data_IF_687781585555
#
_entry.id   IF_687781585555
#
_cell.length_a   1.000
_cell.length_b   1.000
_cell.length_c   1.000
_cell.angle_alpha   90.00
_cell.angle_beta   90.00
_cell.angle_gamma   90.00
#
_symmetry.space_group_name_H-M   'P 1'
#
loop_
_entity.id
_entity.type
_entity.pdbx_description
1 polymer ?
#
# COMPACT_ATOMS: atom_id res chain seq x y z
N UNK A 1 -36.40 -12.59 2.72
CA UNK A 1 -37.51 -12.68 3.87
C UNK A 1 -38.74 -12.84 3.04
N UNK A 2 -39.50 -14.18 3.34
CA UNK A 2 -39.88 -15.31 2.57
C UNK A 2 -41.42 -14.52 2.00
N UNK A 3 -41.86 -13.96 0.69
CA UNK A 3 -42.71 -13.77 -0.04
C UNK A 3 -44.62 -13.86 0.48
N UNK A 4 -44.37 -15.50 1.29
CA UNK A 4 -45.13 -16.09 1.21
C UNK A 4 -45.84 -15.81 3.01
N UNK A 5 -44.71 -15.49 3.76
CA UNK A 5 -45.09 -14.38 4.92
C UNK A 5 -45.88 -13.33 5.19
N UNK A 6 -45.97 -12.80 3.91
CA UNK A 6 -46.03 -11.11 3.58
C UNK A 6 -47.59 -11.34 3.09
N UNK A 7 -48.06 -12.92 2.16
CA UNK A 7 -49.42 -13.08 1.77
C UNK A 7 -49.97 -13.36 2.94
N UNK A 8 -49.41 -13.89 3.96
CA UNK A 8 -50.17 -14.41 5.20
C UNK A 8 -50.61 -13.03 5.75
N UNK A 9 -50.17 -12.11 6.07
CA UNK A 9 -50.41 -10.86 6.45
C UNK A 9 -51.63 -9.73 5.72
N UNK A 10 -51.59 -10.09 4.29
CA UNK A 10 -52.60 -9.56 3.31
C UNK A 10 -53.77 -10.56 3.94
N UNK A 11 -53.90 -11.67 3.89
CA UNK A 11 -54.99 -11.92 4.17
C UNK A 11 -55.92 -12.09 5.16
N UNK A 12 -55.28 -11.73 6.73
CA UNK A 12 -55.45 -11.68 8.12
C UNK A 12 -55.93 -9.77 7.61
N UNK A 13 -55.83 -8.63 7.00
CA UNK A 13 -56.23 -7.39 6.81
C UNK A 13 -57.41 -7.43 5.96
N UNK A 14 -58.02 -8.29 5.20
CA UNK A 14 -58.99 -8.43 4.92
C UNK A 14 -60.17 -8.64 5.63
N UNK A 15 -59.61 -9.81 6.19
CA UNK A 15 -61.05 -10.40 7.23
C UNK A 15 -61.50 -9.55 8.16
N UNK A 16 -60.81 -8.37 8.81
CA UNK A 16 -61.50 -7.27 9.91
C UNK A 16 -62.09 -6.39 9.21
N UNK A 17 -62.00 -5.93 7.92
CA UNK A 17 -63.17 -4.93 7.60
C UNK A 17 -64.74 -4.94 7.96
N UNK A 18 -64.90 -3.67 9.16
CA UNK A 18 -66.21 -3.24 9.48
C UNK A 18 -66.91 -2.24 8.69
N UNK A 19 -67.94 -1.89 8.30
CA UNK A 19 -69.01 -1.05 7.53
C UNK A 19 -68.42 0.97 7.80
N UNK A 20 -68.15 1.41 7.11
CA UNK A 20 -67.95 2.88 6.95
C UNK A 20 -67.16 3.89 7.37
N UNK A 21 -66.34 4.58 7.20
CA UNK A 21 -65.71 5.62 6.81
C UNK A 21 -64.43 5.80 5.83
N UNK A 22 -64.60 6.77 4.94
CA UNK A 22 -63.35 6.78 3.68
C UNK A 22 -62.43 7.12 4.47
N UNK A 23 -62.04 7.88 5.72
CA UNK A 23 -61.28 8.16 6.34
C UNK A 23 -60.27 6.57 6.80
N UNK A 24 -60.94 5.87 7.38
CA UNK A 24 -60.70 4.42 7.89
C UNK A 24 -59.52 3.73 6.60
N UNK A 25 -60.19 4.05 5.46
CA UNK A 25 -59.09 3.38 4.28
C UNK A 25 -57.73 4.45 4.19
N UNK A 26 -57.91 5.80 4.15
CA UNK A 26 -57.10 6.45 3.92
C UNK A 26 -55.62 6.27 5.10
N UNK A 27 -55.97 6.31 6.48
CA UNK A 27 -55.13 6.28 7.39
C UNK A 27 -54.36 5.24 7.47
N UNK A 28 -54.51 3.96 7.36
CA UNK A 28 -53.87 3.04 7.04
C UNK A 28 -52.54 2.94 5.59
N UNK A 29 -53.28 3.44 4.30
CA UNK A 29 -52.61 3.43 3.27
C UNK A 29 -51.65 4.66 3.12
N UNK A 30 -52.21 5.54 3.90
CA UNK A 30 -50.88 6.91 4.16
C UNK A 30 -50.02 6.73 4.96
N UNK A 31 -50.31 5.87 6.20
CA UNK A 31 -49.14 5.26 7.50
C UNK A 31 -48.50 4.11 6.86
N UNK A 32 -49.11 2.95 5.96
CA UNK A 32 -47.76 2.03 5.02
C UNK A 32 -47.07 2.94 4.33
N UNK A 33 -47.54 4.17 3.33
CA UNK A 33 -46.78 5.02 2.60
C UNK A 33 -45.53 5.96 3.62
N UNK A 34 -46.04 6.12 4.84
CA UNK A 34 -45.06 7.13 5.34
C UNK A 34 -43.92 6.25 5.97
N UNK A 35 -44.37 4.94 6.68
CA UNK A 35 -44.09 3.48 7.13
C UNK A 35 -42.72 3.29 6.46
N UNK A 36 -43.08 3.08 5.04
CA UNK A 36 -42.25 2.86 3.95
C UNK A 36 -41.43 3.47 3.49
N UNK A 37 -41.52 4.84 3.38
CA UNK A 37 -40.76 6.19 3.28
C UNK A 37 -39.41 6.12 3.95
N UNK A 38 -40.19 5.98 5.36
CA UNK A 38 -39.17 6.56 6.36
C UNK A 38 -38.69 4.88 6.76
N UNK A 39 -38.90 4.04 6.67
CA UNK A 39 -38.15 2.81 7.03
C UNK A 39 -36.82 3.02 5.84
N UNK A 40 -37.06 2.90 4.27
CA UNK A 40 -36.18 3.39 3.27
C UNK A 40 -35.18 4.11 3.44
N UNK A 41 -35.78 5.33 4.29
CA UNK A 41 -34.74 6.99 4.65
C UNK A 41 -33.89 6.30 5.97
N UNK A 42 -34.16 5.39 6.56
CA UNK A 42 -33.36 5.06 7.50
C UNK A 42 -32.27 3.53 7.28
N UNK A 43 -33.22 3.11 6.49
CA UNK A 43 -32.25 1.82 5.86
C UNK A 43 -30.44 2.19 4.99
N UNK A 44 -31.13 3.35 4.22
CA UNK A 44 -30.74 4.25 3.13
C UNK A 44 -29.19 5.06 3.59
N UNK A 45 -29.43 5.60 5.46
CA UNK A 45 -28.81 6.42 6.11
C UNK A 45 -28.07 5.14 7.20
N UNK A 46 -28.61 4.06 7.43
CA UNK A 46 -27.89 3.02 7.82
C UNK A 46 -26.64 2.60 6.88
N UNK A 47 -27.02 2.09 5.63
CA UNK A 47 -26.62 1.95 4.09
C UNK A 47 -25.17 2.87 4.92
N UNK A 48 -25.21 4.21 4.39
CA UNK A 48 -24.28 4.65 4.16
C UNK A 48 -23.45 5.22 4.88
N UNK A 49 -23.95 4.95 6.48
CA UNK A 49 -23.17 4.71 7.62
C UNK A 49 -22.14 3.79 7.22
N UNK A 50 -22.10 2.63 7.23
CA UNK A 50 -21.74 1.12 7.10
C UNK A 50 -20.74 1.87 5.96
N UNK A 51 -21.31 2.01 4.71
CA UNK A 51 -19.94 2.25 3.64
C UNK A 51 -19.32 2.96 4.60
N UNK A 52 -19.51 4.07 4.80
CA UNK A 52 -18.24 5.22 5.13
C UNK A 52 -17.50 4.87 6.24
N UNK A 53 -17.75 3.85 7.41
CA UNK A 53 -16.47 3.38 8.06
C UNK A 53 -16.03 2.09 7.31
N UNK A 54 -16.68 1.51 5.79
CA UNK A 54 -15.98 0.13 5.69
C UNK A 54 -14.99 1.15 4.38
N UNK A 55 -15.00 2.39 4.11
CA UNK A 55 -13.90 3.06 3.61
C UNK A 55 -13.08 3.79 4.19
N UNK A 56 -13.49 4.03 5.53
CA UNK A 56 -11.93 4.52 6.28
C UNK A 56 -11.32 3.25 6.98
N UNK A 57 -11.93 1.90 7.28
CA UNK A 57 -10.95 1.03 7.22
C UNK A 57 -10.02 0.16 6.03
N UNK A 58 -10.58 0.66 5.30
CA UNK A 58 -9.86 0.40 4.08
C UNK A 58 -8.61 1.44 4.18
N UNK A 59 -8.99 2.46 4.04
CA UNK A 59 -7.94 3.65 3.75
C UNK A 59 -6.74 3.52 5.05
N UNK A 60 -7.20 2.94 6.25
CA UNK A 60 -6.29 3.01 7.45
C UNK A 60 -5.33 1.78 7.00
N UNK A 61 -6.30 0.60 6.30
CA UNK A 61 -5.38 -0.58 6.13
C UNK A 61 -4.41 -0.43 4.93
N UNK A 62 -4.72 0.96 3.65
CA UNK A 62 -3.72 1.36 3.02
C UNK A 62 -2.41 2.15 3.62
N UNK A 63 -2.81 2.58 4.23
CA UNK A 63 -1.86 3.45 5.24
C UNK A 63 -0.57 2.26 6.00
N UNK A 64 -1.72 1.25 6.54
CA UNK A 64 -0.68 0.55 7.35
C UNK A 64 0.36 -0.64 6.24
N UNK A 65 -0.55 -0.78 5.19
CA UNK A 65 0.24 -1.51 3.62
C UNK A 65 1.51 -0.38 3.44
N UNK A 66 1.49 0.43 3.56
CA UNK A 66 2.23 1.73 2.94
C UNK A 66 3.65 1.83 4.09
N UNK A 67 3.41 1.68 5.24
CA UNK A 67 3.95 2.03 6.66
C UNK A 67 4.63 0.50 6.64
N UNK A 68 4.36 -0.94 6.37
CA UNK A 68 4.98 -2.11 6.33
C UNK A 68 5.77 -1.94 5.31
N UNK A 69 5.70 -1.56 4.17
CA UNK A 69 6.43 -1.62 2.86
C UNK A 69 7.74 -0.45 3.27
N UNK A 70 7.70 0.23 3.38
CA UNK A 70 8.52 1.61 4.32
C UNK A 70 9.29 0.66 4.86
N UNK A 71 9.07 0.24 6.27
CA UNK A 71 9.80 -0.49 6.88
C UNK A 71 10.32 -1.70 6.23
N UNK A 72 9.80 -2.58 5.45
CA UNK A 72 10.90 -3.37 4.47
C UNK A 72 11.96 -3.16 3.88
N UNK A 73 11.47 -1.30 3.28
CA UNK A 73 12.42 -1.22 2.14
C UNK A 73 13.75 -0.70 3.32
N UNK A 74 13.62 -0.07 4.66
CA UNK A 74 14.72 0.16 5.43
C UNK A 74 15.16 -0.89 5.98
N UNK A 75 14.67 -2.21 6.01
CA UNK A 75 15.49 -3.41 6.11
C UNK A 75 16.83 -3.62 5.32
N UNK A 76 15.87 -3.81 4.03
CA UNK A 76 16.31 -3.72 2.86
C UNK A 76 17.35 -3.22 2.39
N UNK A 77 17.74 -1.46 2.64
CA UNK A 77 18.59 -0.83 2.40
C UNK A 77 19.69 -1.28 3.46
N UNK A 78 19.29 -1.41 4.88
CA UNK A 78 20.56 -1.44 5.98
C UNK A 78 21.05 -3.15 5.37
N UNK A 79 20.56 -3.82 4.95
CA UNK A 79 20.70 -5.62 5.06
C UNK A 79 21.59 -5.51 3.11
N UNK A 80 20.95 -4.96 2.36
CA UNK A 80 22.19 -4.36 1.39
C UNK A 80 22.83 -4.12 1.72
N UNK A 81 23.41 -2.42 2.40
CA UNK A 81 25.05 -1.68 2.83
C UNK A 81 25.76 -3.18 3.92
N UNK A 82 25.15 -3.80 4.72
CA UNK A 82 26.27 -4.95 5.32
C UNK A 82 26.70 -5.56 4.10
N UNK A 83 26.34 -6.20 3.40
CA UNK A 83 26.75 -7.56 2.34
C UNK A 83 27.52 -6.62 1.66
N UNK A 84 27.34 -5.48 0.87
CA UNK A 84 27.94 -4.05 0.47
C UNK A 84 29.64 -4.27 1.27
N UNK A 85 29.41 -3.50 2.31
CA UNK A 85 30.30 -3.80 3.46
C UNK A 85 31.18 -5.14 3.47
N UNK A 86 31.01 -6.32 3.26
CA UNK A 86 31.96 -7.74 2.57
C UNK A 86 32.26 -7.47 1.47
N UNK A 87 31.44 -7.30 0.28
CA UNK A 87 31.98 -6.82 -0.67
C UNK A 87 33.16 -6.10 -1.40
N UNK A 88 33.47 -4.90 -0.67
CA UNK A 88 34.21 -3.77 -0.36
C UNK A 88 35.35 -4.44 0.41
N UNK A 89 35.38 -5.67 1.37
CA UNK A 89 36.54 -6.21 2.06
C UNK A 89 37.11 -7.52 0.78
N UNK A 90 36.69 -7.40 -0.30
CA UNK A 90 36.76 -8.63 -1.85
C UNK A 90 36.16 -10.26 -1.10
N UNK A 91 35.22 -10.13 0.03
CA UNK A 91 34.58 -10.91 0.48
C UNK A 91 33.22 -11.37 -0.08
N UNK A 92 33.13 -12.61 -0.42
CA UNK A 92 31.77 -13.08 -1.33
C UNK A 92 30.82 -13.67 0.31
N UNK A 93 29.88 -12.79 -0.21
CA UNK A 93 28.84 -12.58 1.48
C UNK A 93 28.59 -13.89 1.43
N UNK A 94 28.13 -14.57 2.65
CA UNK A 94 28.00 -16.06 3.03
C UNK A 94 26.33 -16.35 3.45
N UNK A 95 25.79 -14.76 3.53
CA UNK A 95 24.32 -15.22 3.86
C UNK A 95 23.50 -13.70 3.99
N UNK A 96 22.62 -13.86 3.78
CA UNK A 96 21.77 -12.18 3.70
C UNK A 96 20.11 -12.68 4.14
N UNK A 97 19.65 -11.67 5.04
CA UNK A 97 18.23 -11.54 5.34
C UNK A 97 17.42 -10.59 3.97
N UNK A 98 18.01 -10.47 3.39
CA UNK A 98 16.98 -9.91 2.00
C UNK A 98 15.78 -10.42 2.04
N UNK A 99 14.27 -9.47 1.97
CA UNK A 99 13.30 -10.59 1.68
C UNK A 99 13.14 -10.88 -0.23
N UNK A 100 12.49 -11.67 0.28
CA UNK A 100 12.63 -12.96 -0.96
C UNK A 100 11.72 -11.97 -1.93
N UNK A 101 10.34 -10.75 -1.45
CA UNK A 101 9.88 -10.49 -2.72
C UNK A 101 8.97 -9.26 -1.55
N UNK A 102 9.17 -7.85 -2.37
CA UNK A 102 8.25 -6.80 -2.05
C UNK A 102 7.40 -6.40 -2.37
N UNK A 103 5.68 -6.38 -1.52
CA UNK A 103 4.11 -6.01 -2.28
C UNK A 103 3.36 -5.10 -0.89
N UNK A 104 2.93 -4.32 -1.70
CA UNK A 104 1.67 -3.36 -1.76
C UNK A 104 0.37 -4.12 -1.80
N UNK A 105 0.32 -5.51 -1.57
CA UNK A 105 -1.07 -6.20 -1.91
C UNK A 105 -2.36 -5.47 -2.12
N UNK A 106 -2.24 -4.89 -0.42
CA UNK A 106 -3.65 -4.06 -0.14
C UNK A 106 -3.89 -2.96 -0.61
N UNK A 107 -3.02 -2.33 -0.71
CA UNK A 107 -2.86 -0.94 -1.67
C UNK A 107 -3.46 -1.19 -3.01
N UNK A 108 -2.27 -1.99 -3.91
CA UNK A 108 -2.68 -2.53 -5.10
C UNK A 108 -4.30 -3.32 -5.31
N UNK A 109 -4.57 -4.01 -4.73
CA UNK A 109 -6.19 -4.48 -4.74
C UNK A 109 -7.29 -3.19 -4.60
N UNK A 110 -7.04 -2.40 -3.57
CA UNK A 110 -7.97 -1.77 -3.51
C UNK A 110 -7.37 -0.18 -3.93
N UNK A 111 -6.82 0.38 -4.60
CA UNK A 111 -6.52 1.74 -4.79
C UNK A 111 -7.82 2.32 -5.97
N UNK A 112 -8.27 1.26 -6.90
CA UNK A 112 -9.28 1.89 -8.13
C UNK A 112 -10.59 2.44 -6.85
N UNK A 113 -10.42 1.43 -6.31
CA UNK A 113 -12.23 1.57 -5.13
C UNK A 113 -11.70 3.07 -4.80
N UNK A 114 -10.62 3.10 -4.26
CA UNK A 114 -10.48 3.87 -2.84
C UNK A 114 -9.69 5.28 -3.44
N UNK A 115 -9.26 5.60 -5.08
CA UNK A 115 -9.20 6.94 -5.45
C UNK A 115 -9.39 8.10 -5.52
N UNK A 116 -11.23 7.88 -5.10
CA UNK A 116 -11.27 9.37 -5.29
C UNK A 116 -11.19 9.68 -3.70
N UNK A 117 -10.64 9.30 -2.96
CA UNK A 117 -10.35 9.14 -1.66
C UNK A 117 -8.82 10.17 -1.17
N UNK A 118 -7.95 9.42 -2.25
CA UNK A 118 -6.96 10.07 -2.14
C UNK A 118 -6.78 11.58 -3.10
N UNK A 119 -5.62 12.15 -2.26
CA UNK A 119 -5.36 13.15 -3.52
C UNK A 119 -4.89 13.08 -4.23
N UNK A 120 -4.83 14.60 -5.76
CA UNK A 120 -4.26 13.86 -6.70
C UNK A 120 -2.50 13.39 -6.20
N UNK A 121 -1.72 14.02 -5.38
CA UNK A 121 -0.37 13.51 -5.02
C UNK A 121 -0.52 12.44 -4.41
N UNK A 122 -0.98 12.05 -3.82
CA UNK A 122 -1.26 10.61 -2.97
C UNK A 122 -1.33 9.73 -4.01
N UNK A 123 -2.21 9.55 -5.35
CA UNK A 123 -3.14 8.44 -6.42
C UNK A 123 -1.73 8.73 -7.10
N UNK A 124 -0.87 9.68 -7.43
CA UNK A 124 0.76 9.78 -7.86
C UNK A 124 1.75 9.12 -7.89
N UNK A 125 1.89 8.94 -6.08
CA UNK A 125 2.79 8.71 -5.41
C UNK A 125 2.47 7.43 -5.91
N UNK A 126 1.44 6.13 -5.28
CA UNK A 126 0.87 4.99 -5.41
C UNK A 126 1.06 4.49 -6.98
N UNK A 127 0.73 4.94 -7.53
CA UNK A 127 1.30 4.92 -9.46
C UNK A 127 2.70 4.32 -9.68
N UNK A 128 3.17 5.45 -8.87
CA UNK A 128 4.95 5.39 -9.07
C UNK A 128 5.58 4.19 -8.08
N UNK A 129 5.07 4.14 -6.76
CA UNK A 129 5.33 2.77 -6.02
C UNK A 129 4.87 1.69 -6.71
N UNK A 130 3.68 1.37 -7.42
CA UNK A 130 3.40 0.08 -7.76
C UNK A 130 4.91 0.10 -8.86
N UNK A 131 4.48 0.69 -9.37
CA UNK A 131 5.56 0.62 -10.72
C UNK A 131 7.09 0.53 -10.34
N UNK A 132 7.36 0.70 -9.60
CA UNK A 132 9.01 0.77 -9.04
C UNK A 132 8.90 -0.86 -8.20
N UNK A 133 8.00 -1.37 -7.42
CA UNK A 133 7.45 -2.32 -6.94
C UNK A 133 8.03 -3.62 -8.01
N UNK A 134 7.95 -3.71 -9.36
CA UNK A 134 8.05 -4.83 -10.08
C UNK A 134 9.50 -4.89 -10.20
N UNK A 135 10.24 -3.79 -10.51
CA UNK A 135 11.65 -3.55 -11.17
C UNK A 135 12.48 -3.96 -9.31
N UNK A 136 11.97 -3.41 -8.37
CA UNK A 136 12.84 -3.94 -7.55
C UNK A 136 12.03 -5.33 -6.94
N UNK A 137 11.39 -6.09 -7.49
CA UNK A 137 11.52 -7.11 -6.90
C UNK A 137 12.31 -8.33 -8.29
N UNK A 138 12.02 -7.67 -9.71
CA UNK A 138 13.71 -7.90 -10.58
C UNK A 138 14.36 -7.66 -9.97
N UNK A 139 15.24 -6.62 -9.56
CA UNK A 139 16.51 -6.58 -8.90
C UNK A 139 16.56 -7.98 -7.69
N UNK A 140 15.73 -8.03 -6.30
CA UNK A 140 16.16 -8.88 -5.60
C UNK A 140 15.92 -10.38 -6.34
N UNK A 141 15.46 -10.67 -7.18
CA UNK A 141 16.00 -11.88 -8.04
C UNK A 141 16.94 -12.39 -8.16
N UNK A 142 17.48 -11.39 -8.81
CA UNK A 142 18.79 -11.22 -9.38
C UNK A 142 19.87 -11.42 -8.85
N UNK A 143 19.79 -10.72 -7.25
CA UNK A 143 20.61 -10.59 -5.83
C UNK A 143 20.40 -12.01 -5.30
N UNK A 144 19.22 -12.48 -5.43
CA UNK A 144 19.01 -13.96 -4.45
C UNK A 144 19.41 -15.36 -5.45
N UNK A 145 19.01 -15.44 -6.31
CA UNK A 145 19.15 -16.23 -7.01
C UNK A 145 20.00 -16.98 -8.10
N UNK A 146 20.63 -15.11 -8.35
CA UNK A 146 22.22 -15.87 -9.33
C UNK A 146 23.43 -16.51 -8.80
N UNK A 147 23.64 -17.37 -9.13
CA UNK A 147 24.73 -18.28 -8.08
C UNK A 147 25.93 -17.66 -8.66
N UNK A 148 26.20 -17.18 -10.01
CA UNK A 148 27.56 -16.92 -10.85
C UNK A 148 27.72 -15.59 -10.68
N UNK A 149 27.30 -14.44 -9.60
CA UNK A 149 27.73 -13.28 -9.70
C UNK A 149 29.06 -12.88 -9.46
N UNK A 150 29.95 -12.60 -10.41
CA UNK A 150 31.24 -11.61 -10.23
C UNK A 150 30.88 -10.42 -9.28
N UNK A 151 31.56 -10.37 -8.41
CA UNK A 151 31.27 -9.52 -6.95
C UNK A 151 31.45 -7.68 -7.56
N UNK A 152 32.06 -7.61 -8.65
CA UNK A 152 31.56 -6.55 -9.50
C UNK A 152 30.18 -6.04 -9.66
N UNK A 153 29.68 -7.21 -10.66
CA UNK A 153 28.12 -7.18 -11.01
C UNK A 153 27.21 -7.32 -10.11
N UNK A 154 27.49 -7.88 -8.49
CA UNK A 154 26.81 -7.71 -7.92
C UNK A 154 26.81 -6.46 -6.69
N UNK A 155 28.07 -5.82 -6.69
CA UNK A 155 28.02 -4.38 -5.66
C UNK A 155 27.12 -3.78 -6.64
N UNK A 156 26.94 -3.38 -7.86
CA UNK A 156 26.55 -2.62 -8.70
C UNK A 156 25.04 -2.87 -8.52
N UNK A 157 24.50 -3.87 -9.12
CA UNK A 157 23.03 -4.39 -8.35
C UNK A 157 22.63 -3.87 -6.89
N UNK A 158 23.49 -4.20 -6.29
CA UNK A 158 23.30 -4.15 -4.66
C UNK A 158 23.09 -1.96 -4.62
N UNK A 159 24.03 -1.46 -5.00
CA UNK A 159 24.38 0.09 -5.61
C UNK A 159 22.32 0.15 -5.98
N UNK A 160 21.98 0.02 -7.54
CA UNK A 160 20.70 -0.11 -7.88
C UNK A 160 19.66 -0.53 -6.70
N UNK A 161 19.55 -1.41 -6.01
CA UNK A 161 18.76 -1.77 -5.27
C UNK A 161 18.66 -0.76 -4.13
N UNK A 162 19.75 0.01 -3.41
CA UNK A 162 19.52 1.02 -2.33
C UNK A 162 19.04 2.22 -3.06
N UNK A 163 19.53 2.63 -4.35
CA UNK A 163 18.84 4.09 -5.07
C UNK A 163 17.60 3.67 -5.39
N UNK A 164 16.76 2.26 -5.51
CA UNK A 164 15.28 2.45 -5.56
C UNK A 164 14.00 2.48 -4.44
N UNK A 165 15.24 1.91 -3.80
CA UNK A 165 14.58 1.23 -2.37
C UNK A 165 14.54 2.70 -1.66
N UNK A 166 15.82 3.40 -1.80
CA UNK A 166 15.39 5.05 -1.00
C UNK A 166 14.18 5.97 -1.54
N UNK A 167 14.04 5.72 -2.99
CA UNK A 167 12.93 6.35 -3.95
C UNK A 167 11.97 6.22 -3.50
N UNK A 168 11.74 4.73 -3.28
CA UNK A 168 10.08 4.42 -2.92
C UNK A 168 10.11 4.66 -1.50
N UNK A 169 10.90 4.48 -0.47
CA UNK A 169 10.97 4.94 0.54
C UNK A 169 10.53 6.34 1.02
N UNK A 170 11.26 7.32 -0.01
CA UNK A 170 10.58 8.56 -0.30
C UNK A 170 9.15 8.87 -0.32
N UNK A 171 8.66 8.41 -1.64
CA UNK A 171 7.59 7.79 -1.85
C UNK A 171 6.47 7.66 -1.20
N UNK A 172 7.02 6.68 -0.25
CA UNK A 172 5.84 5.79 1.03
C UNK A 172 5.98 7.00 1.98
N UNK A 173 7.07 8.09 1.98
CA UNK A 173 7.02 8.97 3.46
C UNK A 173 5.97 10.61 2.77
N UNK A 174 6.22 10.64 1.24
CA UNK A 174 5.55 11.67 0.64
C UNK A 174 3.82 11.33 0.31
N UNK A 175 3.78 9.95 0.61
CA UNK A 175 2.13 10.08 0.43
C UNK A 175 1.62 10.12 2.11
N UNK A 176 2.55 9.58 3.30
CA UNK A 176 1.87 9.85 4.39
C UNK A 176 1.41 11.68 4.87
N UNK A 177 2.75 11.85 4.15
CA UNK A 177 2.89 13.27 4.39
C UNK A 177 2.30 14.36 3.58
N UNK A 178 1.59 13.97 2.47
CA UNK A 178 0.93 14.20 1.47
C UNK A 178 1.44 15.61 0.85
N UNK A 179 2.78 15.31 0.71
CA UNK A 179 4.13 16.53 0.86
C UNK A 179 4.82 16.14 -0.29
N UNK A 180 5.41 16.94 -1.48
CA UNK A 180 6.72 16.57 -1.96
C UNK A 180 7.82 16.75 -1.18
N UNK A 181 8.55 15.57 -0.96
CA UNK A 181 9.71 15.25 -0.53
C UNK A 181 10.78 14.47 -1.17
N UNK A 182 11.38 15.27 -2.38
CA UNK A 182 12.15 14.52 -3.26
C UNK A 182 13.48 15.22 -3.39
N UNK A 183 13.90 16.01 -2.40
CA UNK A 183 15.51 16.50 -2.50
C UNK A 183 16.73 16.20 -1.48
N UNK A 184 16.71 14.96 -1.15
CA UNK A 184 18.09 14.45 -0.04
C UNK A 184 18.35 13.47 -1.12
N UNK A 185 19.54 13.60 -1.62
CA UNK A 185 20.81 12.72 -1.93
C UNK A 185 20.89 11.48 -1.20
N UNK A 186 21.55 10.70 -1.91
CA UNK A 186 21.24 9.30 -1.35
C UNK A 186 21.57 8.97 -0.10
N UNK A 187 22.87 9.89 -0.10
CA UNK A 187 23.94 9.93 1.61
C UNK A 187 22.77 10.41 2.78
N UNK A 188 21.97 11.47 2.40
CA UNK A 188 21.65 11.78 3.30
C UNK A 188 20.04 11.23 3.34
N UNK A 189 19.93 10.64 2.50
CA UNK A 189 18.76 9.34 2.80
C UNK A 189 19.17 8.55 3.77
N UNK A 190 20.27 7.83 3.44
CA UNK A 190 21.22 7.06 4.35
C UNK A 190 21.09 7.35 5.47
N UNK A 191 21.76 8.37 5.91
CA UNK A 191 21.74 9.39 7.61
C UNK A 191 20.64 9.51 7.65
N UNK A 192 19.21 9.96 7.40
CA UNK A 192 18.21 9.65 8.14
C UNK A 192 17.85 8.09 8.43
N UNK A 193 18.06 7.44 7.80
CA UNK A 193 17.87 5.74 8.07
C UNK A 193 18.81 5.75 9.48
N UNK A 194 19.80 6.17 9.62
CA UNK A 194 20.67 6.39 11.49
C UNK A 194 21.84 5.43 10.45
N UNK A 195 22.22 5.22 9.13
CA UNK A 195 23.15 4.65 8.87
C UNK A 195 24.37 5.18 9.43
N UNK A 196 25.54 4.53 9.82
CA UNK A 196 27.37 5.73 10.01
C UNK A 196 27.61 5.78 8.97
N UNK A 197 28.81 7.08 9.57
CA UNK A 197 29.69 7.56 8.50
C UNK A 197 30.36 6.54 7.31
N UNK A 198 30.91 5.28 8.16
CA UNK A 198 31.32 4.55 7.54
C UNK A 198 30.80 3.32 6.65
N UNK A 199 29.69 3.09 7.23
CA UNK A 199 28.75 2.59 5.88
C UNK A 199 28.08 3.70 4.99
N UNK A 200 27.85 4.93 5.26
CA UNK A 200 27.88 5.57 4.05
C UNK A 200 28.64 5.43 3.17
N UNK A 201 30.36 5.89 3.76
CA UNK A 201 31.34 5.64 2.63
C UNK A 201 31.35 4.33 1.58
N UNK A 202 31.52 3.40 2.59
CA UNK A 202 31.42 1.81 1.76
C UNK A 202 30.03 1.84 0.63
N UNK A 203 28.77 2.62 0.50
CA UNK A 203 27.89 2.84 -0.26
C UNK A 203 28.61 4.07 -1.02
N UNK A 204 29.22 4.87 -0.77
CA UNK A 204 29.59 5.49 -2.06
C UNK A 204 30.52 5.26 -2.57
N UNK A 205 31.86 5.03 -1.75
CA UNK A 205 32.64 3.68 -2.60
C UNK A 205 32.52 2.66 -3.37
N UNK A 206 31.91 1.98 -3.66
CA UNK A 206 30.76 1.14 -4.19
C UNK A 206 30.49 2.23 -5.34
N UNK A 207 29.70 2.90 -5.27
CA UNK A 207 28.69 3.70 -6.40
C UNK A 207 29.90 4.23 -7.57
N UNK A 208 30.95 4.62 -7.17
CA UNK A 208 32.18 5.43 -7.67
C UNK A 208 32.51 4.48 -8.58
N UNK A 209 33.00 2.97 -8.05
CA UNK A 209 33.35 2.19 -8.83
C UNK A 209 32.56 1.18 -9.69
N UNK A 210 30.84 1.66 -9.55
CA UNK A 210 30.03 1.42 -10.35
C UNK A 210 30.11 2.24 -11.38
N UNK A 211 30.14 3.38 -11.13
CA UNK A 211 30.41 4.35 -12.15
C UNK A 211 31.71 4.38 -13.02
N UNK A 212 32.52 3.89 -12.56
CA UNK A 212 33.99 3.77 -12.90
C UNK A 212 34.20 2.54 -13.98
N UNK A 213 32.93 1.52 -13.97
CA UNK A 213 33.23 0.46 -14.47
C UNK A 213 34.56 -0.39 -13.70
N UNK A 214 34.63 -0.51 -12.68
CA UNK A 214 35.02 -1.87 -11.86
C UNK A 214 36.89 -1.09 -11.32
N UNK A 215 36.86 -0.07 -12.00
CA UNK A 215 38.52 0.51 -12.08
C UNK A 215 39.04 1.10 -10.48
N UNK A 216 38.77 1.34 -9.72
CA UNK A 216 38.78 2.05 -8.36
C UNK A 216 39.17 0.59 -7.49
N UNK A 217 37.88 -0.14 -7.18
CA UNK A 217 38.30 -1.51 -6.53
C UNK A 217 38.61 -2.57 -6.71
N UNK A 218 38.38 -2.96 -8.16
CA UNK A 218 38.82 -4.10 -8.82
C UNK A 218 38.46 -5.51 -7.98
N UNK A 219 37.16 -5.29 -7.78
CA UNK A 219 36.44 -6.63 -7.67
C UNK A 219 36.20 -7.45 -8.46
#
# INVERSE_FOLDING_TARGET
MDIESFSLCLSYMELIKPKSNHIDKIIPVAGTLLGTFFGYALNQFTSNRKESKAVKNKLLCCDEDIQRLKHALDKLICESIRIMGEINRHRRPTSHQLPAKLSAFYLSEHFIELAHKFSTNQRYWVHLLIENLDEMNSHLDMIINEKSHDLFILSAELVSTVGLAGTMHALCQSFQDDKKQFKNTPEEQLEALGLNPEEIAIFTSLSENAEENNRTLKL
#
